data_IF_953746072853
#
_entry.id   IF_953746072853
#
_cell.length_a   1.000
_cell.length_b   1.000
_cell.length_c   1.000
_cell.angle_alpha   90.00
_cell.angle_beta   90.00
_cell.angle_gamma   90.00
#
_symmetry.space_group_name_H-M   'P 1'
#
loop_
_entity.id
_entity.type
_entity.pdbx_description
1 polymer ?
#
# COMPACT_ATOMS: atom_id res chain seq x y z
N UNK A 1 28.76 11.97 33.19
CA UNK A 1 28.19 12.15 31.79
C UNK A 1 26.47 11.52 31.67
N UNK A 2 25.66 12.05 32.25
CA UNK A 2 24.30 11.93 32.24
C UNK A 2 23.73 12.26 30.97
N UNK A 3 23.49 11.07 30.04
CA UNK A 3 22.83 11.40 28.75
C UNK A 3 21.09 11.73 29.29
N UNK A 4 20.86 12.88 29.23
CA UNK A 4 19.31 13.15 29.34
C UNK A 4 18.77 12.85 28.54
N UNK A 5 18.41 11.61 28.04
CA UNK A 5 17.07 11.22 27.35
C UNK A 5 15.75 12.12 27.20
N UNK A 6 15.85 13.41 26.39
CA UNK A 6 14.82 14.20 26.42
C UNK A 6 13.36 12.93 26.22
N UNK A 7 12.34 13.28 27.02
CA UNK A 7 11.19 12.57 27.05
C UNK A 7 10.43 11.89 25.55
N UNK A 8 10.45 11.19 24.94
CA UNK A 8 9.70 10.64 23.66
C UNK A 8 8.21 11.14 23.70
N UNK A 9 8.09 12.22 23.65
CA UNK A 9 6.70 13.22 23.89
C UNK A 9 6.02 12.04 22.75
N UNK A 10 4.85 11.42 22.92
CA UNK A 10 4.14 10.74 22.62
C UNK A 10 3.67 11.39 21.52
N UNK A 11 4.14 11.58 20.05
CA UNK A 11 3.25 12.30 19.08
C UNK A 11 1.90 11.47 18.39
N UNK A 12 0.97 11.22 19.17
CA UNK A 12 -0.25 11.09 18.23
C UNK A 12 -1.36 12.05 17.55
N UNK A 13 -2.77 12.27 17.56
CA UNK A 13 -3.46 13.44 16.85
C UNK A 13 -3.15 14.65 18.16
N UNK A 14 -2.39 14.57 19.02
CA UNK A 14 -1.91 16.21 19.22
C UNK A 14 -0.44 17.04 18.75
N UNK A 15 -0.29 16.70 17.29
CA UNK A 15 0.43 17.70 16.58
C UNK A 15 -0.66 18.20 15.40
N UNK A 16 -0.68 19.66 15.51
CA UNK A 16 -1.55 19.53 14.77
C UNK A 16 -1.42 19.39 13.06
N UNK A 17 -0.69 19.71 12.77
CA UNK A 17 0.10 19.87 11.05
C UNK A 17 -0.25 18.54 11.21
N UNK A 18 -0.08 17.18 11.53
CA UNK A 18 -0.25 15.47 11.11
C UNK A 18 -1.51 15.50 11.28
N UNK A 19 -2.68 16.03 12.25
CA UNK A 19 -4.03 15.41 12.30
C UNK A 19 -4.38 16.05 10.97
N UNK A 20 -4.21 17.47 10.85
CA UNK A 20 -4.72 18.02 9.73
C UNK A 20 -4.19 17.60 8.34
N UNK A 21 -3.52 16.95 8.12
CA UNK A 21 -2.71 16.29 6.61
C UNK A 21 -3.91 15.10 6.73
N UNK A 22 -3.68 14.07 7.61
CA UNK A 22 -4.82 12.87 7.81
C UNK A 22 -6.13 13.52 7.26
N UNK A 23 -6.53 14.29 8.19
CA UNK A 23 -7.96 15.13 7.66
C UNK A 23 -8.48 15.21 5.95
N UNK A 24 -7.13 16.45 5.98
CA UNK A 24 -7.15 16.40 4.10
C UNK A 24 -6.84 15.32 3.59
N UNK A 25 -5.91 13.94 3.96
CA UNK A 25 -5.54 13.27 3.17
C UNK A 25 -7.54 12.11 3.07
N UNK A 26 -7.66 11.97 4.70
CA UNK A 26 -9.12 11.61 4.29
C UNK A 26 -10.43 12.21 3.83
N UNK A 27 -10.59 13.24 2.96
CA UNK A 27 -11.57 13.71 2.59
C UNK A 27 -11.49 14.02 1.27
N UNK A 28 -10.16 13.98 0.84
CA UNK A 28 -9.76 13.78 -0.25
C UNK A 28 -9.61 12.47 -1.03
N UNK A 29 -9.36 11.35 0.01
CA UNK A 29 -9.87 9.97 -0.10
C UNK A 29 -11.09 9.84 -0.68
N UNK A 30 -11.91 9.86 0.21
CA UNK A 30 -13.82 9.97 -0.01
C UNK A 30 -13.99 10.75 -1.22
N UNK A 31 -13.84 11.50 -1.37
CA UNK A 31 -14.17 12.53 -2.46
C UNK A 31 -13.64 11.10 -4.22
N UNK A 32 -11.99 11.30 -4.19
CA UNK A 32 -11.97 10.57 -5.29
C UNK A 32 -12.51 8.96 -5.30
N UNK A 33 -12.95 8.14 -4.24
CA UNK A 33 -13.90 7.30 -4.11
C UNK A 33 -15.27 7.82 -4.75
N UNK A 34 -15.70 8.58 -4.51
CA UNK A 34 -17.15 9.07 -5.33
C UNK A 34 -17.00 9.31 -6.82
N UNK A 35 -15.84 9.98 -6.78
CA UNK A 35 -15.80 10.60 -8.21
C UNK A 35 -15.39 9.27 -9.56
N UNK A 36 -14.50 8.16 -8.47
CA UNK A 36 -14.30 7.34 -9.66
C UNK A 36 -15.66 6.35 -9.95
N UNK A 37 -16.39 6.21 -8.36
CA UNK A 37 -17.35 5.11 -9.13
C UNK A 37 -18.57 5.65 -10.09
N UNK A 38 -18.82 7.25 -9.62
CA UNK A 38 -19.85 8.06 -10.34
C UNK A 38 -19.29 8.01 -11.67
N UNK A 39 -18.33 7.76 -11.90
CA UNK A 39 -17.35 7.73 -13.20
C UNK A 39 -18.12 5.98 -14.17
N UNK A 40 -18.37 5.64 -13.42
CA UNK A 40 -19.01 3.96 -14.07
C UNK A 40 -18.14 3.54 -14.96
N UNK A 41 -16.81 3.66 -14.66
CA UNK A 41 -15.99 3.28 -15.65
C UNK A 41 -14.83 1.93 -14.89
N UNK A 42 -15.39 1.60 -13.48
CA UNK A 42 -14.53 0.81 -12.67
C UNK A 42 -14.94 1.27 -11.51
N UNK A 43 -14.10 0.70 -10.23
CA UNK A 43 -13.95 1.63 -9.12
C UNK A 43 -12.15 0.84 -8.71
N UNK A 44 -12.04 1.84 -7.33
CA UNK A 44 -10.78 0.72 -6.76
C UNK A 44 -10.97 -0.39 -6.30
N UNK A 45 -10.07 -1.75 -6.13
CA UNK A 45 -10.13 -3.05 -6.00
C UNK A 45 -11.14 -3.44 -4.78
N UNK A 46 -10.58 -2.67 -3.40
CA UNK A 46 -11.49 -2.88 -2.32
C UNK A 46 -13.28 -2.43 -2.62
N UNK A 47 -13.09 -1.16 -3.25
CA UNK A 47 -14.44 -0.64 -3.70
C UNK A 47 -15.44 -1.24 -4.48
N UNK A 48 -14.74 -2.43 -5.75
CA UNK A 48 -15.53 -3.44 -5.93
C UNK A 48 -16.17 -3.89 -5.23
N UNK A 49 -15.39 -4.60 -4.43
CA UNK A 49 -16.31 -5.56 -3.26
C UNK A 49 -17.28 -5.03 -2.30
N UNK A 50 -16.99 -3.87 -1.69
CA UNK A 50 -18.19 -2.73 -1.35
C UNK A 50 -19.32 -2.59 -1.79
N UNK A 51 -18.73 -2.36 -3.24
CA UNK A 51 -20.11 -1.93 -4.06
C UNK A 51 -20.84 -3.51 -4.23
N UNK A 52 -20.60 -4.31 -4.82
CA UNK A 52 -20.99 -5.66 -4.77
C UNK A 52 -22.13 -5.66 -3.63
N UNK A 53 -21.35 -5.96 -2.31
CA UNK A 53 -21.65 -5.89 -0.90
C UNK A 53 -22.99 -5.10 -0.82
N UNK A 54 -23.01 -3.69 -1.27
CA UNK A 54 -24.12 -2.64 -0.74
C UNK A 54 -25.36 -3.15 -1.77
N UNK A 55 -25.09 -3.75 -3.35
CA UNK A 55 -25.87 -3.83 -4.19
C UNK A 55 -26.82 -5.00 -3.60
N UNK A 56 -25.77 -6.16 -2.91
CA UNK A 56 -26.81 -7.30 -2.55
C UNK A 56 -27.83 -7.36 -1.47
N UNK A 57 -26.95 -6.23 -0.02
CA UNK A 57 -27.31 -5.96 0.83
C UNK A 57 -28.38 -5.06 0.79
N UNK A 58 -28.42 -3.96 -0.21
CA UNK A 58 -29.57 -2.16 -0.20
C UNK A 58 -28.72 -1.79 0.63
N UNK A 59 -27.20 -1.67 0.83
CA UNK A 59 -26.79 -0.76 2.02
C UNK A 59 -26.11 0.58 1.16
N UNK A 60 -26.02 1.02 2.09
CA UNK A 60 -25.00 2.41 0.98
C UNK A 60 -23.59 2.37 1.05
N UNK A 61 -23.00 2.53 0.00
CA UNK A 61 -21.96 2.10 -0.04
C UNK A 61 -20.50 2.80 1.03
N UNK A 62 -21.26 3.81 1.72
CA UNK A 62 -20.32 4.09 3.31
C UNK A 62 -20.39 3.22 3.82
N UNK A 63 -21.70 2.61 4.45
CA UNK A 63 -22.24 1.70 5.59
C UNK A 63 -21.55 0.59 4.97
N UNK A 64 -21.44 0.03 3.58
CA UNK A 64 -20.98 -0.84 3.58
C UNK A 64 -19.40 -1.04 3.84
N UNK A 65 -18.50 0.10 3.44
CA UNK A 65 -17.05 -0.07 3.52
C UNK A 65 -16.60 0.65 4.83
N UNK A 66 -17.49 0.86 5.73
CA UNK A 66 -17.30 0.90 7.07
C UNK A 66 -17.35 -0.37 7.42
N UNK A 67 -18.62 -1.64 7.28
CA UNK A 67 -18.39 -2.76 7.73
C UNK A 67 -17.41 -3.34 7.18
N UNK A 68 -17.03 -3.32 6.35
CA UNK A 68 -15.90 -4.41 5.70
C UNK A 68 -14.91 -4.15 6.35
N UNK A 69 -14.29 -2.18 6.66
CA UNK A 69 -13.32 -1.98 7.23
C UNK A 69 -13.07 -3.03 8.44
N UNK A 70 -14.45 -2.87 9.67
CA UNK A 70 -14.36 -3.13 10.93
C UNK A 70 -13.87 -4.60 10.66
N UNK A 71 -14.63 -5.87 9.77
CA UNK A 71 -14.62 -6.95 9.50
C UNK A 71 -13.02 -7.05 9.18
N UNK A 72 -11.98 -6.08 8.61
CA UNK A 72 -10.91 -6.19 8.05
C UNK A 72 -10.08 -5.90 9.32
N UNK A 73 -10.83 -5.32 10.45
CA UNK A 73 -9.58 -4.82 11.45
C UNK A 73 -10.39 -5.87 12.44
N UNK A 74 -11.22 -6.88 12.49
CA UNK A 74 -11.43 -8.21 13.37
C UNK A 74 -10.53 -9.25 12.63
N UNK A 75 -10.23 -9.63 11.83
CA UNK A 75 -8.84 -10.11 11.03
C UNK A 75 -7.62 -9.68 11.22
N UNK A 76 -7.26 -8.50 12.16
CA UNK A 76 -6.12 -8.56 12.28
C UNK A 76 -5.90 -8.89 13.74
N UNK A 77 -6.90 -9.60 14.39
CA UNK A 77 -6.68 -10.08 16.00
C UNK A 77 -6.05 -11.28 16.22
N UNK A 78 -5.89 -12.26 15.16
CA UNK A 78 -4.95 -13.54 15.06
C UNK A 78 -3.81 -12.83 14.67
N UNK A 79 -3.60 -11.46 13.81
CA UNK A 79 -1.90 -11.23 13.49
C UNK A 79 -1.59 -10.04 14.63
N UNK A 80 -2.45 -10.20 15.61
CA UNK A 80 -1.75 -9.14 17.04
C UNK A 80 -1.46 -7.69 16.74
N UNK A 81 -1.95 -6.88 15.54
CA UNK A 81 -1.91 -5.75 15.05
C UNK A 81 -2.53 -5.06 15.55
N UNK A 82 -2.40 -3.90 16.05
CA UNK A 82 -2.94 -2.71 17.20
C UNK A 82 -3.38 -1.75 16.52
N UNK A 83 -4.38 -1.29 15.90
CA UNK A 83 -5.20 0.28 15.11
C UNK A 83 -4.64 0.64 15.86
N UNK A 84 -4.11 2.24 15.04
CA UNK A 84 -3.41 3.26 15.18
C UNK A 84 -4.99 4.64 15.41
N UNK A 85 -4.79 5.70 15.49
CA UNK A 85 -5.01 6.74 15.46
C UNK A 85 -5.76 6.88 14.34
N UNK A 86 -5.12 6.72 13.42
CA UNK A 86 -5.18 6.97 12.05
C UNK A 86 -5.92 5.96 11.24
N UNK A 87 -5.71 4.47 11.61
CA UNK A 87 -6.62 3.59 10.96
C UNK A 87 -8.02 3.64 11.73
N UNK A 88 -8.49 4.25 12.80
CA UNK A 88 -10.12 4.64 12.98
C UNK A 88 -10.56 6.04 12.33
N UNK A 89 -9.92 6.79 12.60
CA UNK A 89 -10.01 7.99 11.62
C UNK A 89 -10.34 7.75 10.16
N UNK A 90 -9.58 6.63 9.55
CA UNK A 90 -9.67 6.39 8.29
C UNK A 90 -11.10 5.86 7.66
N UNK A 91 -11.54 4.45 8.74
CA UNK A 91 -12.58 3.90 8.58
C UNK A 91 -13.91 4.75 8.94
N UNK A 92 -13.88 5.85 9.98
CA UNK A 92 -15.18 6.92 10.06
C UNK A 92 -15.09 7.82 8.92
N UNK A 93 -13.83 8.85 8.52
CA UNK A 93 -14.31 9.20 7.55
C UNK A 93 -14.66 9.06 6.02
N UNK A 94 -13.58 7.91 5.52
CA UNK A 94 -14.37 7.46 4.39
C UNK A 94 -15.64 6.81 4.63
N UNK A 95 -16.08 6.29 5.66
CA UNK A 95 -17.63 5.95 5.62
C UNK A 95 -18.75 6.60 5.37
N UNK A 96 -18.28 7.85 6.28
CA UNK A 96 -19.52 9.06 6.58
C UNK A 96 -19.65 10.32 5.11
N UNK A 97 -18.24 10.49 4.63
CA UNK A 97 -18.39 11.02 3.85
C UNK A 97 -18.06 10.75 2.22
N UNK A 98 -17.76 9.18 1.69
CA UNK A 98 -18.46 8.74 0.46
C UNK A 98 -19.83 8.78 -0.09
N UNK A 99 -20.72 8.87 0.99
CA UNK A 99 -22.16 8.91 0.62
C UNK A 99 -22.53 10.61 0.09
N UNK A 100 -22.37 11.24 0.88
CA UNK A 100 -22.19 12.78 0.53
C UNK A 100 -22.29 12.80 -0.62
N UNK A 101 -20.38 12.95 -1.14
CA UNK A 101 -20.08 13.14 -1.97
C UNK A 101 -20.24 12.70 -3.31
N UNK A 102 -21.15 11.33 -3.10
CA UNK A 102 -22.35 10.39 -4.58
C UNK A 102 -23.17 11.20 -4.32
N UNK A 103 -23.97 11.35 -3.59
CA UNK A 103 -25.38 12.42 -3.24
C UNK A 103 -24.79 13.52 -4.40
N UNK A 104 -24.18 14.80 -3.85
CA UNK A 104 -23.99 15.52 -4.53
C UNK A 104 -22.87 15.25 -6.25
N UNK A 105 -22.50 14.26 -6.62
CA UNK A 105 -22.47 13.85 -8.12
C UNK A 105 -23.47 13.39 -8.64
N UNK A 106 -24.48 12.81 -7.82
CA UNK A 106 -25.63 12.03 -8.47
C UNK A 106 -26.97 13.38 -9.08
N UNK A 107 -26.28 14.98 -8.90
CA UNK A 107 -27.28 16.13 -8.99
C UNK A 107 -26.52 16.79 -10.82
N UNK A 108 -25.49 16.20 -11.16
CA UNK A 108 -24.55 16.23 -12.36
C UNK A 108 -25.63 15.48 -13.56
N UNK A 109 -25.77 16.16 -14.39
CA UNK A 109 -26.12 15.44 -15.62
C UNK A 109 -25.16 14.30 -16.44
N UNK A 110 -25.72 13.61 -16.76
CA UNK A 110 -25.06 12.42 -17.76
C UNK A 110 -24.56 13.29 -18.59
N UNK A 111 -22.92 12.11 -18.37
CA UNK A 111 -21.14 12.58 -18.62
C UNK A 111 -21.28 11.52 -19.90
N UNK A 112 -21.03 12.43 -21.34
CA UNK A 112 -20.69 11.97 -22.09
C UNK A 112 -18.96 10.92 -21.62
N UNK A 113 -18.52 10.15 -22.57
CA UNK A 113 -17.41 9.16 -22.41
C UNK A 113 -15.97 9.70 -21.80
N UNK A 114 -15.97 10.67 -22.72
CA UNK A 114 -14.41 11.30 -22.65
C UNK A 114 -15.11 12.26 -21.27
N UNK A 115 -15.88 12.92 -20.66
CA UNK A 115 -15.70 13.69 -19.25
C UNK A 115 -15.70 12.28 -18.55
N UNK A 116 -16.65 11.26 -18.43
CA UNK A 116 -16.40 10.06 -17.58
C UNK A 116 -14.93 9.64 -17.45
N UNK A 117 -14.10 9.68 -18.60
CA UNK A 117 -12.85 9.00 -18.77
C UNK A 117 -11.85 10.05 -18.05
N UNK A 118 -12.14 11.42 -17.89
CA UNK A 118 -11.33 12.41 -17.68
C UNK A 118 -11.71 12.50 -16.06
N UNK A 119 -13.00 12.37 -15.44
CA UNK A 119 -13.38 12.30 -14.12
C UNK A 119 -12.55 10.76 -13.63
N UNK A 120 -12.06 9.90 -14.25
CA UNK A 120 -12.20 8.44 -13.37
C UNK A 120 -10.25 9.39 -13.36
N UNK A 121 -9.46 9.41 -14.28
CA UNK A 121 -8.15 10.05 -14.89
C UNK A 121 -8.23 10.79 -13.81
N UNK A 122 -8.58 11.56 -12.93
CA UNK A 122 -9.12 12.49 -11.93
C UNK A 122 -8.90 12.35 -10.89
N UNK A 123 -10.03 11.23 -10.70
CA UNK A 123 -9.99 10.57 -9.42
C UNK A 123 -8.89 9.64 -8.94
N UNK A 124 -8.38 8.82 -9.95
CA UNK A 124 -7.06 8.10 -9.81
C UNK A 124 -5.99 8.68 -9.71
N UNK A 125 -5.09 9.87 -9.87
CA UNK A 125 -5.07 10.74 -9.26
C UNK A 125 -4.74 11.39 -8.22
N UNK A 126 -5.99 11.92 -7.86
CA UNK A 126 -6.30 12.71 -6.63
C UNK A 126 -6.64 11.47 -5.84
N UNK A 127 -6.75 10.17 -5.56
CA UNK A 127 -6.48 9.52 -4.72
C UNK A 127 -5.38 9.04 -4.73
N UNK A 128 -4.38 9.55 -5.38
CA UNK A 128 -2.49 9.13 -5.23
C UNK A 128 -2.09 10.37 -4.12
N UNK A 129 -2.63 11.60 -4.24
CA UNK A 129 -2.64 13.17 -3.70
C UNK A 129 -2.79 12.35 -2.46
N UNK A 130 -4.64 11.92 -2.04
CA UNK A 130 -4.93 11.48 -0.57
C UNK A 130 -4.25 10.43 0.31
N UNK A 131 -3.75 9.41 -0.75
CA UNK A 131 -2.91 7.87 0.11
C UNK A 131 -1.28 8.77 0.16
N UNK A 132 -0.68 9.46 -0.49
CA UNK A 132 0.64 9.89 0.05
C UNK A 132 0.20 11.21 1.48
N UNK A 133 -0.81 12.42 1.26
CA UNK A 133 -1.19 12.61 2.11
C UNK A 133 -1.65 12.06 4.12
N UNK A 134 -2.33 10.96 3.72
CA UNK A 134 -2.97 10.35 5.11
C UNK A 134 -1.61 9.32 5.58
N UNK A 135 -1.19 8.38 4.58
CA UNK A 135 0.36 7.83 4.44
C UNK A 135 1.17 8.04 5.69
N UNK A 136 2.00 9.42 4.50
CA UNK A 136 2.23 10.42 5.07
C UNK A 136 2.37 11.31 6.50
N UNK A 137 1.44 11.43 6.83
CA UNK A 137 0.95 11.37 8.73
C UNK A 137 1.31 11.02 9.30
N UNK A 138 1.54 9.34 9.40
CA UNK A 138 2.09 8.57 10.14
C UNK A 138 1.23 8.22 11.33
N UNK A 139 -0.12 8.45 11.25
CA UNK A 139 -0.94 7.99 12.39
C UNK A 139 -1.16 6.58 12.35
N UNK A 140 -0.85 6.07 11.48
CA UNK A 140 -1.28 4.43 11.59
C UNK A 140 -1.64 3.95 10.35
N UNK A 141 -1.17 3.02 9.71
CA UNK A 141 -1.78 2.26 8.16
C UNK A 141 -3.39 2.58 8.47
N UNK A 142 -3.92 2.01 6.85
CA UNK A 142 -5.61 2.05 7.34
C UNK A 142 -5.41 0.23 7.28
N UNK A 143 -7.03 0.11 7.57
CA UNK A 143 -7.63 -1.57 8.21
C UNK A 143 -6.86 -2.67 6.69
N UNK A 144 -7.21 -1.94 5.36
CA UNK A 144 -6.59 -3.04 4.53
C UNK A 144 -5.02 -2.83 4.36
N UNK A 145 -4.54 -2.00 4.51
CA UNK A 145 -2.96 -1.82 4.29
C UNK A 145 -2.40 -2.36 5.45
N UNK A 146 -2.85 -2.51 6.62
CA UNK A 146 -2.24 -3.29 8.06
C UNK A 146 -2.23 -4.90 7.78
N UNK A 147 -3.84 -5.66 6.65
CA UNK A 147 -3.93 -6.55 6.65
C UNK A 147 -2.84 -7.25 5.67
N UNK A 148 -2.27 -6.09 4.86
CA UNK A 148 -1.02 -6.95 3.59
C UNK A 148 -0.18 -7.03 4.53
N UNK A 149 0.26 -5.92 5.34
CA UNK A 149 1.57 -5.54 6.13
C UNK A 149 1.74 -6.58 7.20
N UNK A 150 0.53 -7.43 7.61
CA UNK A 150 0.38 -8.52 9.28
C UNK A 150 0.67 -9.59 8.19
N UNK A 151 0.10 -9.89 7.18
CA UNK A 151 0.02 -10.88 6.49
C UNK A 151 1.80 -11.32 6.11
N UNK A 152 2.14 -10.52 5.67
CA UNK A 152 3.36 -10.37 5.23
C UNK A 152 4.25 -10.69 6.34
N UNK A 153 4.19 -10.11 7.43
CA UNK A 153 4.99 -10.50 9.26
C UNK A 153 4.38 -11.75 9.92
N UNK A 154 3.49 -12.06 9.13
CA UNK A 154 3.40 -13.67 10.14
C UNK A 154 3.92 -14.93 9.14
N UNK A 155 3.79 -14.73 7.81
CA UNK A 155 4.28 -15.58 6.90
C UNK A 155 5.22 -15.21 6.06
N UNK A 156 6.34 -14.14 5.92
CA UNK A 156 7.49 -13.84 5.62
C UNK A 156 6.94 -13.68 3.81
N UNK A 157 6.09 -13.87 3.38
CA UNK A 157 5.99 -13.89 1.72
C UNK A 157 6.22 -12.78 1.32
N UNK A 158 6.44 -12.27 0.17
CA UNK A 158 7.22 -10.81 -0.30
C UNK A 158 5.82 -10.17 -0.34
N UNK A 159 5.64 -8.59 -0.07
CA UNK A 159 4.56 -8.13 -0.42
C UNK A 159 3.82 -7.80 -1.25
N UNK A 160 4.65 -7.85 -2.60
CA UNK A 160 4.37 -8.24 -3.85
C UNK A 160 2.85 -9.11 -4.30
N UNK A 161 3.62 -10.49 -3.54
CA UNK A 161 2.62 -11.75 -3.55
C UNK A 161 0.97 -11.29 -2.96
N UNK A 162 1.45 -11.39 -1.25
CA UNK A 162 0.22 -10.61 -0.66
C UNK A 162 -0.77 -9.87 -1.29
N UNK A 163 -0.51 -8.60 -1.65
CA UNK A 163 -1.04 -7.42 -2.42
C UNK A 163 -1.59 -7.98 -3.43
N UNK A 164 -1.20 -8.38 -4.50
CA UNK A 164 -1.73 -9.43 -5.53
C UNK A 164 -2.74 -9.82 -4.83
N UNK A 165 -2.73 -11.29 -4.70
CA UNK A 165 -3.40 -12.30 -4.09
C UNK A 165 -4.82 -11.32 -3.88
N UNK A 166 -4.33 -10.98 -2.52
CA UNK A 166 -6.27 -10.14 -2.09
C UNK A 166 -6.65 -9.41 -2.61
N UNK A 167 -5.70 -8.26 -3.74
CA UNK A 167 -6.83 -7.44 -4.60
C UNK A 167 -6.94 -8.27 -5.68
N UNK A 168 -6.64 -9.33 -6.13
CA UNK A 168 -7.61 -10.00 -7.28
C UNK A 168 -8.61 -10.54 -6.82
N UNK A 169 -8.30 -11.09 -4.98
CA UNK A 169 -9.51 -11.73 -4.94
C UNK A 169 -10.81 -10.75 -4.46
N UNK A 170 -10.35 -9.87 -3.50
CA UNK A 170 -11.44 -8.88 -3.53
C UNK A 170 -11.79 -8.20 -4.78
N UNK A 171 -11.17 -8.05 -5.85
CA UNK A 171 -12.01 -7.76 -7.20
C UNK A 171 -12.74 -8.94 -7.63
N UNK A 172 -12.25 -10.07 -7.92
CA UNK A 172 -13.16 -11.18 -8.23
C UNK A 172 -14.72 -11.13 -7.66
N UNK A 173 -14.50 -11.17 -5.71
CA UNK A 173 -15.14 -11.46 -5.44
C UNK A 173 -16.47 -10.24 -5.13
N UNK A 174 -15.70 -8.67 -5.48
CA UNK A 174 -16.50 -7.88 -5.58
C UNK A 174 -17.74 -8.18 -6.83
N UNK A 175 -16.63 -8.59 -7.76
CA UNK A 175 -17.06 -8.26 -9.30
C UNK A 175 -18.39 -9.88 -9.52
N UNK A 176 -18.00 -10.42 -9.23
CA UNK A 176 -19.04 -11.85 -8.91
C UNK A 176 -20.02 -11.28 -7.93
N UNK A 177 -20.23 -10.72 -7.29
CA UNK A 177 -21.26 -9.64 -6.46
C UNK A 177 -22.11 -8.66 -6.65
N UNK A 178 -21.41 -8.72 -8.14
CA UNK A 178 -22.23 -7.95 -8.93
C UNK A 178 -21.42 -6.28 -8.97
N UNK A 179 -20.49 -5.81 -8.37
CA UNK A 179 -20.14 -4.41 -8.11
C UNK A 179 -18.88 -3.97 -9.59
N UNK A 180 -19.43 -3.06 -10.14
CA UNK A 180 -18.54 -2.62 -11.05
C UNK A 180 -16.65 -2.39 -10.89
N UNK A 181 -16.67 -3.91 -12.01
CA UNK A 181 -15.00 -3.74 -12.18
C UNK A 181 -14.67 -3.67 -13.97
N UNK A 182 -13.43 -2.53 -14.33
CA UNK A 182 -14.25 -2.13 -15.52
C UNK A 182 -12.10 -1.91 -16.20
N UNK A 183 -12.52 -0.77 -16.84
CA UNK A 183 -10.84 -0.14 -17.49
C UNK A 183 -10.56 0.65 -16.39
N UNK A 184 -11.32 1.58 -15.62
CA UNK A 184 -10.64 2.19 -14.73
C UNK A 184 -9.74 1.58 -13.76
N UNK A 185 -10.98 0.80 -13.04
CA UNK A 185 -10.32 -0.49 -12.51
C UNK A 185 -8.98 -0.92 -12.76
N UNK A 186 -8.22 -1.33 -14.06
CA UNK A 186 -7.31 -1.73 -14.51
C UNK A 186 -6.15 -0.72 -14.23
N UNK A 187 -6.92 0.05 -15.09
CA UNK A 187 -5.95 1.58 -15.05
C UNK A 187 -5.39 2.14 -13.62
N UNK A 188 -6.52 1.86 -12.66
CA UNK A 188 -5.98 2.15 -11.02
C UNK A 188 -4.78 0.92 -10.40
N UNK A 189 -5.57 0.04 -10.78
CA UNK A 189 -3.88 -1.05 -10.51
C UNK A 189 -2.64 -0.99 -11.00
N UNK A 190 -2.54 -0.39 -12.02
CA UNK A 190 -1.24 -0.38 -12.50
C UNK A 190 -0.50 0.89 -11.79
N UNK A 191 -1.37 2.17 -12.27
CA UNK A 191 -0.97 3.53 -12.22
C UNK A 191 -0.97 3.80 -10.63
N UNK A 192 -1.89 3.92 -9.83
CA UNK A 192 -2.03 3.72 -8.34
C UNK A 192 -0.53 4.40 -7.73
N UNK A 193 0.69 2.78 -8.27
CA UNK A 193 1.93 2.40 -7.84
C UNK A 193 2.88 3.49 -8.00
N UNK A 194 3.32 3.62 -9.03
CA UNK A 194 4.52 4.66 -9.86
C UNK A 194 3.72 5.97 -8.91
N UNK A 195 2.54 6.69 -8.77
CA UNK A 195 1.51 7.81 -8.43
C UNK A 195 2.34 7.72 -7.08
N UNK A 196 1.23 7.04 -6.24
CA UNK A 196 2.14 7.17 -4.69
C UNK A 196 3.55 7.14 -4.53
N UNK A 197 4.36 6.47 -4.81
CA UNK A 197 5.80 6.07 -4.98
C UNK A 197 6.40 7.78 -5.15
N UNK A 198 5.73 8.25 -6.31
CA UNK A 198 6.40 9.66 -6.46
C UNK A 198 5.95 10.84 -5.42
N UNK A 199 4.93 10.51 -4.85
CA UNK A 199 4.49 11.62 -4.04
C UNK A 199 4.50 11.54 -2.42
N UNK A 200 4.45 10.27 -2.14
CA UNK A 200 4.58 9.55 -0.90
C UNK A 200 5.75 10.25 -0.38
N UNK A 201 7.43 10.57 -0.67
CA UNK A 201 8.23 11.51 -0.06
C UNK A 201 7.99 13.33 -0.08
N UNK A 202 7.11 13.81 -1.04
CA UNK A 202 7.09 15.11 -0.83
C UNK A 202 5.76 15.43 0.36
N UNK A 203 5.00 13.95 0.63
CA UNK A 203 3.90 14.42 1.45
C UNK A 203 4.14 13.74 3.07
N UNK A 204 5.24 13.23 3.47
CA UNK A 204 5.67 13.09 4.54
C UNK A 204 6.52 13.65 5.78
N UNK A 205 5.63 13.53 6.81
CA UNK A 205 6.19 14.33 7.91
C UNK A 205 7.61 13.71 8.69
N UNK A 206 8.85 14.68 8.66
CA UNK A 206 10.11 14.06 9.18
C UNK A 206 9.85 13.67 10.47
N UNK A 207 10.72 12.50 10.31
CA UNK A 207 10.54 11.87 11.69
C UNK A 207 10.83 10.12 12.24
N UNK A 208 12.09 9.75 12.70
CA UNK A 208 12.20 8.06 12.87
C UNK A 208 12.58 7.41 11.42
N UNK A 209 13.74 6.96 11.24
CA UNK A 209 13.62 6.35 10.34
C UNK A 209 13.52 4.70 10.12
N UNK A 210 12.62 3.84 11.36
CA UNK A 210 12.22 2.79 11.58
C UNK A 210 10.60 2.77 10.56
N UNK A 211 10.00 3.57 10.02
CA UNK A 211 8.51 3.65 9.69
C UNK A 211 8.54 3.37 7.75
N UNK A 212 10.10 3.84 7.44
CA UNK A 212 9.96 4.16 5.65
C UNK A 212 9.84 2.35 5.36
N UNK A 213 9.65 1.17 5.79
CA UNK A 213 9.76 0.01 5.55
C UNK A 213 7.70 -0.49 5.30
N UNK A 214 7.18 0.71 5.82
CA UNK A 214 6.07 0.43 5.18
C UNK A 214 5.92 1.07 3.80
N UNK A 215 6.07 0.43 2.95
CA UNK A 215 5.53 1.18 1.61
C UNK A 215 4.50 1.48 1.07
N UNK A 216 4.50 2.78 0.66
CA UNK A 216 2.77 3.12 -0.17
C UNK A 216 2.37 1.89 -0.65
N UNK A 217 1.25 0.93 0.49
CA UNK A 217 0.73 -0.34 0.41
C UNK A 217 -0.26 -0.57 -0.78
N UNK A 218 -0.92 0.88 -1.29
CA UNK A 218 -2.01 0.96 -1.84
C UNK A 218 -1.34 1.06 -3.85
N UNK A 219 -0.02 1.00 -3.77
CA UNK A 219 0.62 1.58 -4.63
C UNK A 219 1.59 0.36 -5.24
N UNK A 220 1.57 -0.15 -6.59
CA UNK A 220 2.63 -0.66 -7.29
C UNK A 220 2.24 -2.47 -7.78
N UNK A 221 1.66 -2.22 -9.17
CA UNK A 221 2.31 -3.21 -10.22
C UNK A 221 3.30 -2.84 -11.04
N UNK A 222 4.69 -3.92 -10.83
CA UNK A 222 5.90 -3.74 -11.18
C UNK A 222 6.15 -4.71 -12.36
N UNK A 223 5.86 -4.12 -13.75
CA UNK A 223 6.23 -4.77 -14.86
C UNK A 223 7.91 -4.82 -15.14
N UNK A 224 8.61 -5.40 -14.96
CA UNK A 224 9.81 -5.76 -15.38
C UNK A 224 10.03 -6.12 -16.92
N UNK A 225 11.37 -5.54 -17.52
CA UNK A 225 11.36 -5.99 -18.67
C UNK A 225 12.00 -7.63 -19.12
N UNK A 226 11.81 -8.79 -19.68
CA UNK A 226 11.96 -10.06 -20.40
C UNK A 226 12.86 -9.36 -21.26
N UNK A 227 13.94 -9.63 -20.59
CA UNK A 227 15.12 -9.46 -21.97
C UNK A 227 14.94 -11.01 -22.10
N UNK A 228 14.96 -11.06 -23.28
CA UNK A 228 15.54 -11.92 -24.43
C UNK A 228 16.86 -12.08 -24.06
N UNK A 229 17.46 -13.07 -24.03
CA UNK A 229 18.98 -13.37 -24.63
C UNK A 229 19.23 -15.06 -24.31
N UNK A 230 18.88 -15.69 -25.52
CA UNK A 230 18.71 -17.25 -25.41
C UNK A 230 20.10 -17.34 -26.56
N UNK A 231 20.80 -18.06 -25.88
CA UNK A 231 22.17 -19.01 -26.71
C UNK A 231 22.90 -19.04 -26.33
N UNK A 232 24.02 -20.21 -26.35
CA UNK A 232 23.32 -21.46 -26.38
C UNK A 232 24.77 -22.03 -25.71
N UNK A 233 24.41 -23.74 -25.49
CA UNK A 233 25.04 -24.37 -24.65
C UNK A 233 25.85 -24.88 -25.99
N UNK A 234 27.10 -25.38 -26.00
CA UNK A 234 27.65 -26.20 -26.16
C UNK A 234 28.50 -27.40 -25.51
N UNK A 235 29.36 -28.56 -25.55
CA UNK A 235 30.03 -29.52 -24.26
C UNK A 235 31.15 -29.51 -25.09
N UNK A 236 32.06 -29.50 -24.15
CA UNK A 236 33.47 -30.13 -24.05
C UNK A 236 34.74 -29.96 -24.82
N UNK A 237 35.30 -30.12 -23.39
CA UNK A 237 36.44 -31.10 -23.92
C UNK A 237 38.19 -30.02 -22.79
N UNK A 238 38.16 -31.32 -21.93
CA UNK A 238 39.23 -31.13 -21.41
C UNK A 238 40.76 -31.71 -22.05
N UNK A 239 41.80 -31.24 -22.26
CA UNK A 239 42.70 -32.17 -21.34
C UNK A 239 43.82 -30.98 -20.75
N UNK A 240 44.65 -31.10 -19.88
CA UNK A 240 46.23 -30.70 -19.41
C UNK A 240 46.59 -30.22 -18.06
N UNK A 241 46.72 -31.32 -17.05
CA UNK A 241 47.65 -31.19 -16.39
C UNK A 241 48.90 -30.79 -16.64
N UNK A 242 49.69 -30.07 -16.14
CA UNK A 242 50.16 -30.85 -15.15
C UNK A 242 50.46 -29.83 -13.44
N UNK A 243 50.15 -30.11 -12.55
CA UNK A 243 51.57 -30.96 -11.76
C UNK A 243 52.51 -29.64 -11.16
N UNK A 244 52.80 -29.65 -10.04
CA UNK A 244 53.70 -28.60 -9.44
C UNK A 244 53.57 -29.16 -7.82
N UNK A 245 54.20 -30.54 -7.39
CA UNK A 245 54.49 -30.43 -6.07
C UNK A 245 55.68 -29.68 -5.26
N UNK A 246 55.69 -28.91 -4.40
CA UNK A 246 57.05 -28.24 -3.21
C UNK A 246 56.71 -27.95 -2.56
N UNK A 247 56.25 -28.24 -1.14
CA UNK A 247 56.84 -28.91 -0.02
C UNK A 247 58.06 -27.67 0.88
N UNK A 248 57.70 -27.91 2.19
CA UNK A 248 58.81 -27.18 2.84
C UNK A 248 59.38 -25.67 3.03
N UNK A 249 58.63 -25.02 3.98
CA UNK A 249 59.68 -24.85 5.41
C UNK A 249 58.89 -24.38 6.78
N UNK A 250 59.93 -25.05 7.61
CA UNK A 250 59.15 -25.09 9.27
C UNK A 250 60.04 -23.69 10.06
N UNK A 251 59.26 -23.46 10.90
CA UNK A 251 59.53 -22.64 12.24
C UNK A 251 60.85 -21.85 12.86
N UNK A 252 59.99 -20.91 13.10
CA UNK A 252 60.88 -20.83 14.36
C UNK A 252 60.66 -19.11 15.51
N UNK A 253 60.27 -19.38 16.85
CA UNK A 253 60.60 -18.56 17.77
C UNK A 253 60.13 -16.98 17.81
N UNK A 254 59.89 -16.51 18.84
CA UNK A 254 59.46 -16.84 20.16
C UNK A 254 59.29 -15.39 21.30
N UNK A 255 58.13 -15.28 22.15
CA UNK A 255 57.31 -14.43 22.47
C UNK A 255 58.43 -13.67 23.48
N UNK A 256 57.91 -12.12 23.87
CA UNK A 256 58.19 -11.25 25.01
C UNK A 256 58.31 -9.53 25.01
N UNK A 257 57.47 -9.61 25.51
CA UNK A 257 57.87 -8.09 26.68
C UNK A 257 56.11 -7.69 27.58
N UNK A 258 56.17 -8.15 28.61
CA UNK A 258 56.10 -7.09 29.59
C UNK A 258 55.66 -6.01 29.70
N UNK A 259 54.19 -5.68 30.34
CA UNK A 259 53.93 -4.82 31.82
C UNK A 259 54.91 -3.68 31.96
N UNK A 260 54.11 -2.74 31.92
CA UNK A 260 53.82 -1.48 33.31
C UNK A 260 52.64 -1.28 33.42
#
# INVERSE_FOLDING_TARGET
>A
MTSRLAPRRRRGLTDPARAWRLALGLVLYAASIALLVHSGLGNMPWDVLSQGVSRRLGWTLGTTTVVISVLVLAAWIPLRQRPGSGTVANVVVIGVLVDPFLAALALLPDLPLGARAAMAAGAIALNGVATACYIGARLGPGPRDGLMTGVVARTGWPLRLVRTGIEVLVVASGWLLGGTAGVATAVYAVAIGPIVHVLLPRFSVPGDPGAATAPAAGAVASVGPTGASGQAVTPGSDPGRPSDEGAADCGSGTPGSRRT
#
